data_IF_061408761871
#
_entry.id   IF_061408761871
#
_cell.length_a   1.000
_cell.length_b   1.000
_cell.length_c   1.000
_cell.angle_alpha   90.00
_cell.angle_beta   90.00
_cell.angle_gamma   90.00
#
_symmetry.space_group_name_H-M   'P 1'
#
loop_
_entity.id
_entity.type
_entity.pdbx_description
1 polymer ?
#
# COMPACT_ATOMS: atom_id res chain seq x y z
N UNK A 1 9.80 -12.16 18.38
CA UNK A 1 9.04 -12.24 17.19
C UNK A 1 9.80 -11.45 15.89
N UNK A 2 9.57 -10.26 15.36
CA UNK A 2 10.06 -9.78 13.93
C UNK A 2 11.96 -10.06 14.48
N UNK A 3 12.09 -9.03 15.70
CA UNK A 3 13.96 -9.58 15.72
C UNK A 3 14.48 -10.72 15.48
N UNK A 4 13.69 -11.34 16.09
CA UNK A 4 14.15 -12.96 16.16
C UNK A 4 14.32 -13.69 15.01
N UNK A 5 12.68 -13.59 14.24
CA UNK A 5 12.73 -13.88 12.39
C UNK A 5 13.47 -13.74 11.67
N UNK A 6 14.25 -12.37 11.86
CA UNK A 6 15.59 -11.95 11.12
C UNK A 6 17.03 -12.38 11.49
N UNK A 7 16.94 -12.66 13.07
CA UNK A 7 17.45 -13.15 13.40
C UNK A 7 17.97 -15.04 13.35
N UNK A 8 17.44 -15.36 13.23
CA UNK A 8 16.81 -16.78 12.45
C UNK A 8 16.88 -16.74 10.76
N UNK A 9 17.05 -15.86 10.35
CA UNK A 9 17.59 -15.99 8.77
C UNK A 9 16.36 -15.66 8.01
N UNK A 10 15.12 -15.19 8.43
CA UNK A 10 14.00 -15.57 7.61
C UNK A 10 13.76 -14.39 6.91
N UNK A 11 13.32 -14.27 5.76
CA UNK A 11 13.52 -13.63 4.53
C UNK A 11 12.68 -12.26 4.40
N UNK A 12 10.92 -12.51 4.45
CA UNK A 12 9.95 -12.25 4.77
C UNK A 12 9.49 -12.42 5.54
N UNK A 13 9.24 -11.20 6.56
CA UNK A 13 8.31 -11.39 7.70
C UNK A 13 7.30 -10.52 7.73
N UNK A 14 6.14 -11.02 7.68
CA UNK A 14 4.46 -9.82 7.77
C UNK A 14 4.17 -10.16 9.39
N UNK A 15 4.04 -8.85 9.61
CA UNK A 15 3.36 -8.86 10.67
C UNK A 15 2.16 -8.01 10.52
N UNK A 16 1.10 -9.09 10.99
CA UNK A 16 -0.15 -8.70 11.02
C UNK A 16 -0.92 -7.86 12.18
N UNK A 17 0.13 -8.49 13.24
CA UNK A 17 -0.64 -7.44 14.32
C UNK A 17 -0.98 -5.73 14.73
N UNK A 18 -2.16 -5.58 15.08
CA UNK A 18 -2.03 -3.92 15.54
C UNK A 18 -1.75 -4.08 16.61
N UNK A 19 -1.60 -2.52 17.01
CA UNK A 19 -1.31 -2.01 18.44
C UNK A 19 -0.11 -2.24 18.90
N UNK A 20 0.75 -2.52 18.34
CA UNK A 20 2.07 -2.73 19.05
C UNK A 20 2.95 -1.36 19.15
N UNK A 21 3.14 -0.81 20.42
CA UNK A 21 3.77 -0.09 21.02
C UNK A 21 4.68 0.69 19.71
N UNK A 22 4.87 2.17 19.63
CA UNK A 22 5.11 2.97 18.35
C UNK A 22 7.48 2.87 19.30
N UNK A 23 7.65 2.98 20.44
CA UNK A 23 8.73 2.48 20.89
C UNK A 23 9.19 0.85 20.68
N UNK A 24 8.50 0.02 20.15
CA UNK A 24 8.68 -1.34 20.45
C UNK A 24 9.22 -1.41 18.86
N UNK A 25 8.08 -0.64 18.06
CA UNK A 25 7.93 -0.88 16.22
C UNK A 25 9.74 0.35 16.01
N UNK A 26 9.96 1.29 16.91
CA UNK A 26 11.37 2.31 16.72
C UNK A 26 12.45 1.11 16.88
N UNK A 27 12.98 0.16 18.23
CA UNK A 27 13.33 -0.84 18.43
C UNK A 27 13.94 -2.20 17.36
N UNK A 28 12.44 -2.84 16.60
CA UNK A 28 12.37 -3.63 16.03
C UNK A 28 13.08 -2.88 14.69
N UNK A 29 12.32 -1.91 14.13
CA UNK A 29 12.74 -1.23 12.67
C UNK A 29 14.21 -1.26 12.34
N UNK A 30 14.68 -0.82 13.67
CA UNK A 30 15.91 -0.47 13.56
C UNK A 30 16.85 -1.33 13.44
N UNK A 31 16.36 -2.35 14.52
CA UNK A 31 17.34 -4.21 14.53
C UNK A 31 17.62 -4.61 12.86
N UNK A 32 16.61 -4.37 11.99
CA UNK A 32 16.42 -5.23 10.97
C UNK A 32 17.06 -4.42 9.74
N UNK A 33 17.39 -3.56 10.17
CA UNK A 33 18.01 -2.05 9.00
C UNK A 33 19.34 -2.95 8.73
N UNK A 34 19.33 -3.57 8.28
CA UNK A 34 20.97 -3.99 6.89
C UNK A 34 20.88 -5.67 7.53
N UNK A 35 19.70 -5.96 7.75
CA UNK A 35 19.39 -7.46 7.64
C UNK A 35 19.03 -7.91 6.55
N UNK A 36 19.22 -9.16 6.23
CA UNK A 36 18.89 -9.63 4.81
C UNK A 36 17.25 -10.28 4.94
N UNK A 37 16.60 -9.58 5.04
CA UNK A 37 15.07 -9.66 5.57
C UNK A 37 13.77 -8.12 5.14
N UNK A 38 13.07 -8.68 4.47
CA UNK A 38 12.19 -7.63 4.52
C UNK A 38 10.61 -7.67 5.29
N UNK A 39 10.02 -6.60 6.25
CA UNK A 39 9.23 -6.93 6.63
C UNK A 39 7.86 -5.40 5.79
N UNK A 40 6.63 -6.67 6.24
CA UNK A 40 5.33 -5.38 5.78
C UNK A 40 4.70 -6.10 6.89
N UNK A 41 4.00 -4.79 7.24
CA UNK A 41 3.16 -3.90 8.30
C UNK A 41 4.10 -3.48 9.49
N UNK A 42 3.66 -3.04 11.05
CA UNK A 42 2.80 -4.17 11.14
C UNK A 42 1.32 -3.58 10.80
N UNK A 43 0.16 -4.02 11.43
CA UNK A 43 -0.99 -3.70 11.34
C UNK A 43 -1.65 -3.70 10.22
N UNK A 44 -1.45 -4.88 9.62
CA UNK A 44 -1.77 -5.04 8.18
C UNK A 44 -2.65 -6.46 7.83
N UNK A 45 -2.91 -6.16 6.64
CA UNK A 45 -3.72 -7.61 5.90
C UNK A 45 -2.81 -8.86 5.38
N UNK A 46 -1.42 -8.29 5.40
CA UNK A 46 -0.43 -9.15 4.90
C UNK A 46 -0.55 -8.99 3.66
N UNK A 47 -0.13 -10.37 2.50
CA UNK A 47 0.12 -10.07 1.29
C UNK A 47 0.17 -11.53 0.87
N UNK A 48 -0.76 -10.82 -0.63
CA UNK A 48 -1.58 -12.33 -1.41
C UNK A 48 -1.01 -12.30 -2.60
N UNK A 49 -0.45 -13.74 -3.62
CA UNK A 49 -0.31 -13.45 -5.01
C UNK A 49 -1.32 -14.98 -5.27
N UNK A 50 -2.88 -14.34 -6.27
CA UNK A 50 -3.62 -15.19 -6.31
C UNK A 50 -3.18 -16.17 -7.18
N UNK A 51 -3.97 -17.60 -6.50
CA UNK A 51 -3.93 -18.99 -7.35
C UNK A 51 -2.24 -19.29 -6.20
N UNK A 52 -1.47 -18.86 -5.80
CA UNK A 52 -0.10 -18.87 -5.34
C UNK A 52 0.22 -19.06 -3.77
N UNK A 53 -0.38 -18.12 -3.43
CA UNK A 53 0.45 -17.51 -1.92
C UNK A 53 -0.85 -16.69 -0.83
N UNK A 54 -1.10 -17.08 0.44
CA UNK A 54 -1.93 -15.69 0.69
C UNK A 54 -0.82 -15.99 2.18
N UNK A 55 -0.63 -15.03 2.86
CA UNK A 55 0.05 -14.85 4.22
C UNK A 55 -0.54 -13.42 4.83
N UNK A 56 -1.18 -13.70 5.40
CA UNK A 56 -2.37 -12.77 6.50
C UNK A 56 -3.85 -13.32 6.24
N UNK A 57 -4.82 -12.19 7.08
CA UNK A 57 -5.70 -12.49 6.98
C UNK A 57 -7.03 -11.92 6.10
N UNK A 58 -6.58 -11.58 4.59
CA UNK A 58 -7.39 -11.17 3.51
C UNK A 58 -8.44 -12.31 2.88
N UNK A 59 -9.47 -11.86 2.22
CA UNK A 59 -9.90 -12.71 1.99
C UNK A 59 -10.19 -13.42 0.10
N UNK A 60 -9.29 -15.10 0.47
CA UNK A 60 -8.32 -15.10 -0.26
C UNK A 60 -9.72 -15.27 -2.41
N UNK A 61 -10.94 -15.86 -2.20
CA UNK A 61 -11.69 -15.56 -3.01
C UNK A 61 -11.93 -14.56 -3.91
N UNK A 62 -11.71 -13.30 -3.23
CA UNK A 62 -12.03 -12.22 -3.49
C UNK A 62 -10.70 -12.24 -4.73
N UNK A 63 -9.97 -12.61 -4.68
CA UNK A 63 -8.54 -12.09 -5.73
C UNK A 63 -8.58 -13.17 -6.47
N UNK A 64 -8.57 -12.50 -7.79
CA UNK A 64 -8.19 -13.60 -9.02
C UNK A 64 -6.69 -13.43 -9.72
N UNK A 65 -6.24 -14.11 -10.74
CA UNK A 65 -4.60 -14.22 -11.13
C UNK A 65 -4.92 -13.13 -11.95
N UNK A 66 -4.19 -12.36 -12.54
CA UNK A 66 -4.43 -11.27 -13.49
C UNK A 66 -3.03 -10.58 -13.40
N UNK A 67 -3.40 -8.80 -13.91
CA UNK A 67 -2.08 -8.09 -14.51
C UNK A 67 -2.23 -7.00 -13.29
N UNK A 68 -2.76 -6.89 -12.38
CA UNK A 68 -2.57 -5.99 -11.41
C UNK A 68 -2.08 -5.66 -10.39
N UNK A 69 -1.24 -4.87 -9.73
CA UNK A 69 -0.44 -4.89 -8.50
C UNK A 69 -1.42 -4.06 -7.50
N UNK A 70 -1.36 -4.38 -6.50
CA UNK A 70 -2.26 -3.41 -5.60
C UNK A 70 -1.30 -3.23 -4.24
N UNK A 71 -0.71 -1.66 -3.93
CA UNK A 71 -0.12 -1.54 -2.46
C UNK A 71 -1.08 -0.51 -1.66
N UNK A 72 -1.56 -0.82 -0.47
CA UNK A 72 -2.48 -0.23 0.44
C UNK A 72 -2.16 -0.03 1.85
N UNK A 73 -2.24 1.29 2.90
CA UNK A 73 -2.60 0.70 4.15
C UNK A 73 -3.53 0.15 4.67
N UNK A 74 -4.65 0.38 4.08
CA UNK A 74 -5.68 -0.32 4.34
C UNK A 74 -6.27 -1.60 4.08
N UNK A 75 -6.73 -2.52 5.33
CA UNK A 75 -6.71 -4.08 4.69
C UNK A 75 -8.20 -3.92 4.23
N UNK A 76 -9.75 -3.20 4.17
CA UNK A 76 -10.59 -3.33 3.95
C UNK A 76 -10.62 -3.01 2.61
N UNK A 77 -10.26 -1.26 2.11
CA UNK A 77 -9.96 -0.62 0.89
C UNK A 77 -8.86 -1.73 -0.04
N UNK A 78 -8.32 -2.39 0.38
CA UNK A 78 -7.40 -3.51 -0.65
C UNK A 78 -7.90 -4.56 -1.28
N UNK A 79 -8.82 -5.59 -0.33
CA UNK A 79 -9.84 -6.07 -1.09
C UNK A 79 -11.17 -5.60 -1.39
N UNK A 80 -11.74 -4.37 -1.51
CA UNK A 80 -12.78 -3.65 -2.26
C UNK A 80 -12.31 -3.22 -3.26
N UNK A 81 -10.91 -2.95 -3.45
CA UNK A 81 -10.16 -2.38 -4.73
C UNK A 81 -9.95 -3.58 -6.00
N UNK A 82 -9.46 -4.65 -5.05
CA UNK A 82 -9.53 -6.18 -6.23
C UNK A 82 -10.74 -6.65 -6.25
N UNK A 83 -11.83 -6.03 -5.42
CA UNK A 83 -12.93 -6.92 -6.13
C UNK A 83 -13.66 -5.74 -7.29
N UNK A 84 -13.49 -4.74 -7.05
CA UNK A 84 -13.70 -3.84 -8.42
C UNK A 84 -12.92 -4.21 -9.40
N UNK A 85 -11.44 -4.30 -9.35
CA UNK A 85 -10.89 -5.07 -10.43
C UNK A 85 -11.52 -6.26 -11.37
N UNK A 86 -11.16 -7.23 -10.30
CA UNK A 86 -12.04 -8.44 -10.62
C UNK A 86 -13.58 -8.32 -11.17
N UNK A 87 -14.31 -7.60 -11.07
CA UNK A 87 -15.38 -7.29 -11.72
C UNK A 87 -15.78 -6.84 -12.94
N UNK A 88 -14.05 -5.99 -13.20
CA UNK A 88 -14.11 -5.48 -14.47
C UNK A 88 -13.41 -6.55 -15.80
N UNK A 89 -13.46 -7.48 -15.25
CA UNK A 89 -12.95 -8.58 -16.16
C UNK A 89 -11.22 -8.53 -15.95
N UNK A 90 -10.46 -7.47 -14.90
CA UNK A 90 -9.22 -8.28 -14.96
C UNK A 90 -8.97 -8.89 -13.20
N UNK A 91 -7.64 -8.92 -13.40
CA UNK A 91 -7.48 -9.99 -12.17
C UNK A 91 -6.24 -9.12 -11.19
N UNK A 92 -5.53 -9.58 -10.18
CA UNK A 92 -4.54 -9.15 -9.22
C UNK A 92 -2.98 -10.04 -9.57
N UNK A 93 -1.98 -9.55 -9.69
CA UNK A 93 -0.61 -10.28 -9.59
C UNK A 93 -0.81 -10.29 -7.89
N UNK A 94 0.17 -9.27 -7.68
CA UNK A 94 -0.10 -8.87 -5.93
C UNK A 94 -0.63 -8.07 -5.41
N UNK A 95 -1.18 -8.12 -4.45
CA UNK A 95 -1.54 -7.31 -3.38
C UNK A 95 -0.59 -7.15 -2.40
N UNK A 96 -0.26 -5.95 -1.26
CA UNK A 96 0.49 -5.48 -0.69
C UNK A 96 -0.03 -4.90 0.44
N UNK A 97 -0.83 -5.49 1.79
CA UNK A 97 -0.95 -4.46 2.53
C UNK A 97 0.07 -4.24 3.38
N UNK A 98 0.62 -2.63 3.36
CA UNK A 98 1.96 -2.66 3.76
C UNK A 98 1.39 -1.80 5.07
N UNK A 99 0.05 -1.58 5.81
CA UNK A 99 0.16 -1.18 7.38
C UNK A 99 -0.26 0.18 7.72
N UNK A 100 -1.48 0.30 8.54
CA UNK A 100 -1.64 1.31 9.25
C UNK A 100 -1.10 2.16 10.11
N UNK A 101 0.09 1.62 10.69
CA UNK A 101 0.69 2.08 11.98
C UNK A 101 1.75 3.20 11.62
N UNK A 102 2.31 4.21 12.14
CA UNK A 102 2.78 5.53 12.14
C UNK A 102 4.78 4.21 11.23
N UNK A 103 5.15 3.33 11.89
CA UNK A 103 6.44 3.04 11.61
C UNK A 103 6.24 1.87 11.41
N UNK A 104 5.72 1.54 9.93
CA UNK A 104 5.53 0.51 8.99
C UNK A 104 7.04 -0.17 8.36
N UNK A 105 7.57 -1.33 8.05
CA UNK A 105 8.55 -2.10 7.36
C UNK A 105 8.58 -1.53 5.97
N UNK A 106 7.77 -2.10 4.66
CA UNK A 106 7.99 -1.60 3.40
C UNK A 106 7.26 -0.65 3.27
N UNK A 107 7.54 0.49 2.75
CA UNK A 107 7.08 1.71 2.54
C UNK A 107 6.17 1.24 1.30
N UNK A 108 5.50 2.31 0.94
CA UNK A 108 4.36 2.58 -0.23
C UNK A 108 5.63 2.69 -1.49
N UNK A 109 6.30 3.54 -1.26
CA UNK A 109 7.67 3.52 -2.62
C UNK A 109 7.85 2.00 -2.48
N UNK A 110 8.27 1.58 -1.85
CA UNK A 110 9.10 0.39 -1.98
C UNK A 110 8.18 -1.05 -2.31
N UNK A 111 6.91 -0.82 -2.28
CA UNK A 111 5.89 -1.69 -2.77
C UNK A 111 5.37 -0.84 -3.80
N UNK A 112 5.07 0.11 -4.42
CA UNK A 112 4.94 0.30 -5.75
C UNK A 112 6.32 -0.35 -6.80
N UNK A 113 7.44 0.19 -6.41
CA UNK A 113 8.67 -0.20 -7.38
C UNK A 113 8.80 -1.46 -7.37
N UNK A 114 8.56 -2.05 -6.67
CA UNK A 114 8.32 -3.99 -6.42
C UNK A 114 7.25 -4.15 -7.89
N UNK A 115 6.11 -3.58 -7.58
CA UNK A 115 4.67 -3.93 -8.37
C UNK A 115 5.29 -3.56 -10.08
N UNK A 116 6.14 -2.03 -10.04
CA UNK A 116 6.09 -1.58 -11.19
C UNK A 116 7.04 -2.61 -11.96
N UNK A 117 8.23 -2.86 -11.37
CA UNK A 117 9.57 -3.60 -12.23
C UNK A 117 9.06 -5.06 -12.15
N UNK A 118 8.00 -5.80 -11.80
CA UNK A 118 7.23 -7.09 -12.43
C UNK A 118 6.86 -7.19 -13.23
N UNK A 119 7.36 -8.00 -14.61
CA UNK A 119 6.41 -8.13 -15.54
C UNK A 119 5.26 -8.37 -15.79
N UNK A 120 4.21 -9.33 -14.76
CA UNK A 120 3.73 -9.91 -14.86
C UNK A 120 2.60 -8.43 -14.68
N UNK A 121 2.99 -7.41 -13.95
CA UNK A 121 2.22 -6.56 -13.25
C UNK A 121 2.03 -5.46 -14.51
N UNK A 122 0.89 -4.93 -15.46
CA UNK A 122 0.93 -3.86 -16.35
C UNK A 122 0.73 -2.64 -15.70
N UNK A 123 -0.06 -3.02 -14.52
CA UNK A 123 -0.96 -1.32 -13.70
C UNK A 123 -1.01 -1.62 -12.13
N UNK A 124 -0.33 -0.47 -11.49
CA UNK A 124 -1.08 -0.46 -10.19
C UNK A 124 -1.59 0.44 -9.99
N UNK A 125 -2.27 -0.41 -8.47
CA UNK A 125 -3.35 0.50 -7.58
C UNK A 125 -2.76 0.46 -6.08
N UNK A 126 -2.66 2.07 -6.26
CA UNK A 126 -1.58 2.81 -4.82
C UNK A 126 -3.14 3.54 -3.74
N UNK A 127 -3.28 2.81 -3.16
CA UNK A 127 -4.59 3.63 -2.03
C UNK A 127 -3.76 3.60 -0.41
N UNK A 128 -3.66 4.85 -0.31
CA UNK A 128 -3.16 5.66 1.33
C UNK A 128 -4.04 6.50 1.34
N UNK A 129 -3.68 7.00 2.92
CA UNK A 129 -4.83 7.67 3.64
C UNK A 129 -3.85 9.20 4.13
N UNK A 130 -4.96 10.27 4.88
CA UNK A 130 -4.12 10.86 5.57
C UNK A 130 -2.96 10.82 6.16
N UNK A 131 -2.16 11.64 6.57
CA UNK A 131 -0.80 11.53 7.79
C UNK A 131 0.56 11.00 6.91
N UNK A 132 1.93 11.67 7.18
CA UNK A 132 2.92 11.50 6.85
C UNK A 132 3.22 11.34 5.24
N UNK A 133 3.93 11.33 4.71
CA UNK A 133 4.53 11.52 2.91
C UNK A 133 5.19 10.30 2.17
N UNK A 134 4.63 9.35 2.76
CA UNK A 134 5.04 8.03 1.94
C UNK A 134 4.26 7.76 0.51
N UNK A 135 2.93 8.88 0.26
CA UNK A 135 2.64 8.32 -0.85
C UNK A 135 3.15 9.61 -1.92
N UNK A 136 3.57 10.34 -1.03
CA UNK A 136 4.05 12.01 -1.93
C UNK A 136 5.24 10.98 -2.70
N UNK A 137 5.91 10.97 -1.79
CA UNK A 137 7.41 9.66 -1.93
C UNK A 137 7.39 8.67 -3.27
N UNK A 138 6.09 8.37 -3.25
CA UNK A 138 6.08 6.95 -3.83
C UNK A 138 5.69 7.58 -5.10
N UNK A 139 4.92 9.12 -5.40
CA UNK A 139 4.19 9.24 -6.78
C UNK A 139 5.96 10.03 -7.26
N UNK A 140 6.36 10.84 -6.83
CA UNK A 140 7.71 11.72 -6.85
C UNK A 140 8.58 10.25 -7.06
N UNK A 141 9.16 9.40 -6.75
CA UNK A 141 9.88 8.08 -7.48
C UNK A 141 9.32 7.47 -8.86
N UNK A 142 7.89 7.49 -8.58
CA UNK A 142 6.99 6.70 -9.63
C UNK A 142 7.60 8.08 -10.82
N UNK A 143 7.53 9.27 -10.87
CA UNK A 143 7.88 10.32 -11.99
C UNK A 143 9.20 10.29 -12.47
N UNK A 144 10.03 9.95 -11.41
CA UNK A 144 11.43 9.81 -11.52
C UNK A 144 11.78 8.51 -12.49
N UNK A 145 11.37 7.31 -12.16
CA UNK A 145 11.65 5.98 -12.51
C UNK A 145 11.37 6.23 -14.42
N UNK A 146 10.50 7.07 -14.98
CA UNK A 146 10.56 6.69 -16.40
C UNK A 146 9.65 5.60 -16.84
N UNK A 147 8.88 5.09 -15.91
CA UNK A 147 8.07 3.64 -16.16
C UNK A 147 6.92 4.45 -17.07
N UNK A 148 6.26 3.37 -17.70
CA UNK A 148 4.54 3.82 -18.60
C UNK A 148 3.78 2.96 -18.29
N UNK A 149 4.02 1.88 -17.19
CA UNK A 149 3.01 1.64 -16.99
C UNK A 149 2.07 2.75 -15.99
N UNK A 150 0.91 2.45 -15.98
CA UNK A 150 -0.11 3.22 -15.26
C UNK A 150 -0.46 2.90 -13.98
N UNK A 151 0.02 4.06 -13.15
CA UNK A 151 -0.82 3.77 -11.31
C UNK A 151 -1.77 5.00 -11.38
N UNK A 152 -2.97 3.70 -10.81
CA UNK A 152 -4.07 4.47 -10.48
C UNK A 152 -4.13 4.71 -8.70
N UNK A 153 -4.21 5.78 -8.55
CA UNK A 153 -4.54 6.66 -7.17
C UNK A 153 -5.93 6.73 -6.17
N UNK A 154 -6.12 6.17 -4.94
CA UNK A 154 -7.00 6.82 -3.87
C UNK A 154 -6.02 7.03 -2.78
N UNK A 155 -7.21 8.41 -2.04
CA UNK A 155 -6.62 8.84 -0.81
C UNK A 155 -7.61 9.00 0.24
N UNK A 156 -7.56 7.95 0.86
CA UNK A 156 -8.52 8.09 1.77
C UNK A 156 -8.45 9.07 3.00
N UNK A 157 -9.63 9.56 3.79
CA UNK A 157 -9.61 10.70 5.04
C UNK A 157 -10.35 11.97 4.54
N UNK A 158 -10.13 12.46 3.32
CA UNK A 158 -10.56 14.23 2.83
C UNK A 158 -11.14 14.81 3.65
N UNK A 159 -12.23 14.35 4.46
CA UNK A 159 -13.35 14.96 5.21
C UNK A 159 -12.67 14.45 6.53
N UNK A 160 -11.61 14.61 7.06
CA UNK A 160 -10.74 13.76 8.43
C UNK A 160 -10.70 15.43 8.86
N UNK A 161 -10.94 15.44 10.39
CA UNK A 161 -10.60 17.36 11.00
C UNK A 161 -9.17 16.98 10.92
N UNK A 162 -8.47 18.15 11.32
CA UNK A 162 -7.18 18.61 11.60
C UNK A 162 -6.67 18.12 13.08
N UNK A 163 -5.51 17.31 13.03
CA UNK A 163 -5.14 16.78 14.89
C UNK A 163 -5.70 15.65 14.97
N UNK A 164 -6.79 15.05 14.18
CA UNK A 164 -7.36 14.02 14.72
C UNK A 164 -6.91 12.71 14.45
N UNK A 165 -6.86 12.11 15.15
CA UNK A 165 -6.11 10.51 14.16
C UNK A 165 -7.94 9.68 14.14
N UNK A 166 -7.59 9.15 12.60
CA UNK A 166 -8.55 8.38 11.97
C UNK A 166 -8.45 6.56 12.11
N UNK A 167 -8.89 6.06 13.16
CA UNK A 167 -8.85 4.77 13.31
C UNK A 167 -7.35 4.02 13.19
N UNK A 168 -6.47 4.20 12.24
CA UNK A 168 -5.31 3.82 12.37
C UNK A 168 -4.38 4.86 12.40
N UNK A 169 -3.29 4.68 13.58
CA UNK A 169 -2.12 5.19 14.66
C UNK A 169 -2.10 5.93 13.56
N UNK A 170 -1.09 5.72 12.49
CA UNK A 170 -0.82 6.54 11.08
C UNK A 170 -1.38 7.61 10.45
N UNK A 171 -2.77 7.52 10.64
CA UNK A 171 -3.85 8.45 10.30
C UNK A 171 -4.35 9.81 10.87
N UNK A 172 -3.39 10.38 11.30
CA UNK A 172 -3.33 11.84 11.98
C UNK A 172 -2.65 12.98 10.78
N UNK A 173 -3.58 14.36 10.78
CA UNK A 173 -2.53 15.48 9.68
C UNK A 173 -2.20 16.30 10.74
N UNK A 174 -0.13 16.41 10.30
CA UNK A 174 0.78 16.66 11.12
C UNK A 174 1.19 18.42 10.60
N UNK A 175 1.16 18.25 8.90
CA UNK A 175 1.24 19.36 8.34
C UNK A 175 0.37 19.47 6.78
N UNK A 176 1.02 20.35 6.47
CA UNK A 176 -0.08 20.99 5.23
C UNK A 176 -0.11 20.17 4.20
N UNK A 177 1.16 19.35 4.43
CA UNK A 177 1.52 18.09 3.11
C UNK A 177 1.09 16.88 3.37
N UNK A 178 0.22 17.08 5.12
CA UNK A 178 -0.17 15.51 5.16
C UNK A 178 -1.76 15.27 4.43
N UNK A 179 -2.78 16.41 4.04
CA UNK A 179 -3.51 16.41 4.01
C UNK A 179 -3.98 15.89 2.89
N UNK A 180 -5.29 15.13 2.48
CA UNK A 180 -5.44 14.12 1.57
C UNK A 180 -5.69 15.25 0.26
N UNK A 181 -5.57 16.27 0.70
CA UNK A 181 -5.74 16.96 -0.45
C UNK A 181 -4.38 17.44 -1.45
N UNK A 182 -3.57 17.61 -0.18
CA UNK A 182 -1.87 18.10 -0.70
C UNK A 182 -1.62 16.28 -1.12
N UNK A 183 -2.03 15.57 -0.87
CA UNK A 183 -1.12 14.19 -1.39
C UNK A 183 -2.10 14.11 -2.89
N UNK A 184 -3.31 14.08 -2.82
CA UNK A 184 -4.27 14.14 -4.57
C UNK A 184 -2.91 14.95 -5.27
N UNK A 185 -2.88 16.30 -5.15
CA UNK A 185 -2.65 17.52 -6.14
C UNK A 185 -0.62 16.38 -6.51
N UNK A 186 -0.10 16.00 -5.29
CA UNK A 186 1.40 15.61 -5.78
C UNK A 186 0.90 14.52 -6.47
N UNK A 187 0.83 13.73 -6.53
CA UNK A 187 0.19 12.24 -7.14
C UNK A 187 -0.53 12.83 -8.51
N UNK A 188 -1.13 13.41 -9.03
CA UNK A 188 -1.63 14.29 -10.25
C UNK A 188 -0.40 14.84 -10.73
N UNK A 189 0.57 15.37 -10.00
CA UNK A 189 1.80 16.07 -10.78
C UNK A 189 2.66 15.30 -10.93
N UNK A 190 2.59 14.20 -10.38
CA UNK A 190 2.78 13.02 -11.14
C UNK A 190 3.04 11.91 -12.21
N UNK A 191 1.54 12.15 -12.76
CA UNK A 191 1.26 11.32 -13.82
C UNK A 191 0.28 10.39 -12.76
N UNK A 192 0.03 10.31 -11.87
CA UNK A 192 -0.80 8.93 -11.53
C UNK A 192 -2.31 9.41 -11.51
N UNK A 193 -2.99 8.86 -11.94
CA UNK A 193 -4.28 8.32 -12.18
C UNK A 193 -5.45 8.30 -10.86
N UNK A 194 -5.54 9.41 -10.15
CA UNK A 194 -5.83 10.07 -8.85
C UNK A 194 -7.34 9.80 -8.91
N UNK A 195 -8.54 8.61 -8.69
CA UNK A 195 -9.55 8.60 -8.34
C UNK A 195 -10.22 9.65 -7.12
N UNK A 196 -11.29 10.37 -7.34
CA UNK A 196 -12.17 11.28 -5.64
C UNK A 196 -12.98 10.08 -4.57
N UNK A 197 -13.28 9.35 -5.21
CA UNK A 197 -14.16 8.20 -5.00
C UNK A 197 -13.68 6.54 -4.74
N UNK A 198 -13.48 6.02 -3.53
CA UNK A 198 -12.77 4.68 -3.78
C UNK A 198 -13.72 3.41 -4.59
N UNK A 199 -15.10 3.41 -4.93
CA UNK A 199 -15.73 3.47 -6.18
C UNK A 199 -15.72 3.13 -7.25
N UNK A 200 -14.18 4.08 -7.76
CA UNK A 200 -14.12 4.60 -9.36
C UNK A 200 -13.15 4.01 -9.54
N UNK A 201 -12.21 3.00 -8.55
CA UNK A 201 -10.80 2.27 -8.91
C UNK A 201 -10.48 1.72 -9.58
N UNK A 202 -12.09 0.30 -9.82
CA UNK A 202 -12.01 -0.61 -10.55
C UNK A 202 -11.93 -0.07 -12.23
N UNK A 203 -13.22 0.83 -12.30
CA UNK A 203 -13.52 1.62 -13.46
C UNK A 203 -12.44 2.45 -13.61
N UNK A 204 -11.43 2.86 -13.16
CA UNK A 204 -9.91 3.69 -13.70
C UNK A 204 -8.87 3.23 -14.40
N UNK A 205 -8.88 2.18 -13.26
CA UNK A 205 -8.10 0.59 -13.61
C UNK A 205 -8.25 -0.09 -15.13
N UNK A 206 -9.54 -0.27 -15.59
CA UNK A 206 -9.93 -0.84 -16.77
C UNK A 206 -9.82 0.15 -17.99
N UNK A 207 -9.83 1.21 -17.62
CA UNK A 207 -9.91 2.85 -18.48
C UNK A 207 -8.40 2.50 -18.88
N UNK A 208 -7.55 2.73 -17.96
CA UNK A 208 -6.22 3.26 -18.57
C UNK A 208 -5.48 1.75 -19.03
N UNK A 209 -5.69 0.52 -18.93
CA UNK A 209 -5.42 -0.73 -19.24
C UNK A 209 -5.86 -1.14 -21.14
N UNK A 210 -6.74 -0.42 -21.28
CA UNK A 210 -7.32 -0.49 -22.42
C UNK A 210 -6.88 0.64 -23.78
#
# INVERSE_FOLDING_TARGET
AIMEAADAGIKVIITITEGIPVADMIIASNYIKGKDCRLVGPNCPGVITPEEAKVGIMPGFVFKKGKVGIVSKSGTLTYEAADQVVKQGLGITTAIGIGGDPIIGTTTKEAVEMLINDPETECVVMIGEIGGQLEGDAAQWYKNSGSKKPVVGFIAGETAPAGRTMGHAGAIVGGSDDTAQAKKRIMRDCGIHVVDSPAEIGKKVAEVLN
#
